data_IF_117108300875
#
_entry.id   IF_117108300875
#
_cell.length_a   1.000
_cell.length_b   1.000
_cell.length_c   1.000
_cell.angle_alpha   90.00
_cell.angle_beta   90.00
_cell.angle_gamma   90.00
#
_symmetry.space_group_name_H-M   'P 1'
#
loop_
_entity.id
_entity.type
_entity.pdbx_description
1 polymer ?
#
# COMPACT_ATOMS: atom_id res chain seq x y z
N UNK A 1 22.15 -24.68 22.51
CA UNK A 1 20.53 -24.00 22.22
C UNK A 1 20.42 -23.24 22.59
N UNK A 2 20.41 -22.24 21.33
CA UNK A 2 20.25 -20.43 22.37
C UNK A 2 19.04 -21.00 22.74
N UNK A 3 17.88 -20.41 23.80
CA UNK A 3 17.05 -19.93 23.89
C UNK A 3 16.80 -18.57 23.85
N UNK A 4 16.32 -17.91 22.66
CA UNK A 4 15.84 -16.32 22.12
C UNK A 4 14.54 -16.54 23.14
N UNK A 5 14.72 -16.05 24.44
CA UNK A 5 13.83 -15.19 25.32
C UNK A 5 13.00 -14.51 24.58
N UNK A 6 11.56 -14.72 24.54
CA UNK A 6 10.65 -14.19 23.88
C UNK A 6 10.63 -12.60 24.52
N UNK A 7 12.01 -11.15 23.55
CA UNK A 7 11.65 -10.00 24.15
C UNK A 7 9.91 -9.49 24.02
N UNK A 8 9.49 -9.06 25.12
CA UNK A 8 8.14 -8.91 24.82
C UNK A 8 8.68 -7.49 24.59
N UNK A 9 7.27 -7.33 23.90
CA UNK A 9 7.05 -6.27 22.93
C UNK A 9 6.12 -4.87 23.81
N UNK A 10 7.13 -4.06 23.82
CA UNK A 10 6.44 -3.11 24.58
C UNK A 10 4.81 -2.15 23.60
N UNK A 11 4.96 -1.80 22.54
CA UNK A 11 4.59 -1.31 21.69
C UNK A 11 4.05 -2.07 20.11
N UNK A 12 3.68 -2.39 19.27
CA UNK A 12 3.14 -2.87 18.26
C UNK A 12 2.79 -2.01 16.78
N UNK A 13 3.14 -1.50 16.02
CA UNK A 13 2.04 -0.46 15.40
C UNK A 13 2.19 -1.17 13.67
N UNK A 14 0.91 -1.06 13.49
CA UNK A 14 0.74 -1.61 12.22
C UNK A 14 0.57 -0.83 10.97
N UNK A 15 0.77 -1.14 9.70
CA UNK A 15 0.46 -0.39 8.64
C UNK A 15 -1.49 -0.66 7.82
N UNK A 16 -1.50 0.11 7.17
CA UNK A 16 -3.03 -0.23 7.18
C UNK A 16 -3.07 -1.09 5.81
N UNK A 17 -2.75 -0.68 4.73
CA UNK A 17 -2.64 -1.17 3.47
C UNK A 17 -2.21 -3.21 3.03
N UNK A 18 -2.67 -3.60 3.39
CA UNK A 18 -1.80 -5.21 2.68
C UNK A 18 -1.53 -5.54 3.81
N UNK A 19 -1.80 -5.40 5.14
CA UNK A 19 -1.78 -5.50 6.47
C UNK A 19 -2.78 -5.69 7.53
N UNK A 20 -3.75 -4.51 7.76
CA UNK A 20 -4.76 -4.84 8.45
C UNK A 20 -6.02 -5.15 7.43
N UNK A 21 -5.92 -4.75 6.40
CA UNK A 21 -7.13 -4.37 5.55
C UNK A 21 -6.28 -4.88 3.74
N UNK A 22 -6.85 -5.36 3.54
CA UNK A 22 -6.65 -5.86 1.57
C UNK A 22 -7.17 -4.64 0.79
N UNK A 23 -7.04 -3.57 0.85
CA UNK A 23 -7.04 -2.35 0.12
C UNK A 23 -6.79 -2.29 -1.09
N UNK A 24 -5.83 -2.74 -1.38
CA UNK A 24 -4.74 -2.37 -3.04
C UNK A 24 -5.97 -2.68 -4.38
N UNK A 25 -6.69 -3.65 -4.46
CA UNK A 25 -7.73 -3.92 -5.25
C UNK A 25 -8.43 -2.57 -5.51
N UNK A 26 -9.05 -1.73 -4.41
CA UNK A 26 -9.51 -0.35 -4.39
C UNK A 26 -8.31 0.60 -5.25
N UNK A 27 -7.47 0.57 -4.25
CA UNK A 27 -6.53 1.68 -5.26
C UNK A 27 -6.09 1.75 -6.58
N UNK A 28 -6.10 0.06 -7.17
CA UNK A 28 -6.04 -0.07 -8.53
C UNK A 28 -6.73 0.54 -9.00
N UNK A 29 -8.61 0.23 -8.98
CA UNK A 29 -9.63 0.93 -9.36
C UNK A 29 -9.60 2.48 -8.84
N UNK A 30 -9.54 3.13 -8.41
CA UNK A 30 -9.14 4.50 -8.42
C UNK A 30 -8.30 5.03 -9.25
N UNK A 31 -6.95 4.17 -9.37
CA UNK A 31 -5.87 4.83 -10.22
C UNK A 31 -6.71 4.56 -11.74
N UNK A 32 -7.20 3.52 -11.85
CA UNK A 32 -7.44 2.90 -13.52
C UNK A 32 -8.68 4.26 -13.94
N UNK A 33 -9.68 4.71 -12.54
CA UNK A 33 -10.97 5.84 -13.12
C UNK A 33 -9.91 6.94 -13.06
N UNK A 34 -9.37 7.58 -12.45
CA UNK A 34 -8.40 8.96 -12.76
C UNK A 34 -8.11 8.79 -13.95
N UNK A 35 -6.89 8.16 -13.94
CA UNK A 35 -6.16 7.89 -15.32
C UNK A 35 -6.78 7.65 -16.61
N UNK A 36 -7.96 7.48 -16.20
CA UNK A 36 -8.96 7.59 -17.30
C UNK A 36 -9.71 8.95 -17.83
N UNK A 37 -10.17 9.52 -16.39
CA UNK A 37 -10.45 11.20 -16.92
C UNK A 37 -9.37 11.75 -17.85
N UNK A 38 -8.29 11.62 -17.69
CA UNK A 38 -7.35 12.14 -18.73
C UNK A 38 -6.75 11.43 -19.79
N UNK A 39 -7.59 10.27 -20.38
CA UNK A 39 -7.17 9.53 -21.49
C UNK A 39 -6.42 8.73 -21.18
N UNK A 40 -5.44 7.44 -20.15
CA UNK A 40 -4.98 6.92 -19.94
C UNK A 40 -5.55 5.63 -19.68
N UNK A 41 -5.11 4.40 -20.66
CA UNK A 41 -5.74 3.27 -20.24
C UNK A 41 -4.41 2.47 -19.02
N UNK A 42 -4.72 2.45 -17.86
CA UNK A 42 -4.25 2.08 -16.87
C UNK A 42 -4.84 0.82 -16.65
N UNK A 43 -3.64 -0.28 -16.23
CA UNK A 43 -3.74 -1.77 -16.17
C UNK A 43 -3.37 -2.59 -14.64
N UNK A 44 -2.46 -1.38 -13.91
CA UNK A 44 -2.07 -1.48 -12.90
C UNK A 44 -0.78 -2.02 -12.75
N UNK A 45 -0.04 -1.78 -14.05
CA UNK A 45 1.55 -1.75 -14.11
C UNK A 45 2.44 -0.76 -13.54
N UNK A 46 1.90 0.17 -12.89
CA UNK A 46 2.52 1.23 -12.27
C UNK A 46 2.55 0.73 -10.70
N UNK A 47 1.51 0.16 -10.79
CA UNK A 47 0.56 0.15 -8.85
C UNK A 47 1.82 -0.06 -7.82
N UNK A 48 2.61 -1.29 -8.06
CA UNK A 48 3.86 -1.32 -7.25
C UNK A 48 4.62 -0.12 -7.22
N UNK A 49 4.69 0.28 -7.83
CA UNK A 49 5.83 1.81 -7.72
C UNK A 49 5.28 2.68 -6.59
N UNK A 50 3.76 2.76 -6.43
CA UNK A 50 3.41 3.94 -5.27
C UNK A 50 2.58 3.22 -4.73
N UNK A 51 2.80 2.00 -3.78
CA UNK A 51 2.12 1.53 -3.15
C UNK A 51 2.60 2.07 -1.54
N UNK A 52 1.68 2.01 -0.79
CA UNK A 52 1.67 2.98 0.58
C UNK A 52 2.09 4.34 0.17
N UNK A 53 2.64 4.89 -0.40
CA UNK A 53 2.43 6.53 -0.76
C UNK A 53 1.78 7.16 -0.55
N UNK A 54 1.97 8.21 0.10
CA UNK A 54 0.85 9.61 0.75
C UNK A 54 0.77 10.60 -0.64
N UNK A 55 -0.29 11.04 -0.40
CA UNK A 55 -0.69 11.97 -1.90
C UNK A 55 0.14 13.20 -1.94
N UNK A 56 1.40 13.76 -0.58
CA UNK A 56 2.11 14.99 -0.94
C UNK A 56 2.94 15.01 -1.76
N UNK A 57 2.97 15.68 -2.90
CA UNK A 57 3.73 15.30 -3.97
C UNK A 57 4.48 14.35 -5.02
N UNK A 58 3.17 13.89 -5.74
CA UNK A 58 3.98 13.95 -7.11
C UNK A 58 4.34 14.91 -7.82
N UNK A 59 5.73 15.20 -7.61
CA UNK A 59 6.71 15.90 -8.50
C UNK A 59 7.97 15.31 -9.32
#
# INVERSE_FOLDING_TARGET
MRHIMSQQFRTVIFDLDGVVADSEPWWNEIDAKLLAEHGVTYRGEYHRNVLGVSYRLAV
#
